data_IF_399723536876
#
_entry.id   IF_399723536876
#
_cell.length_a   1.000
_cell.length_b   1.000
_cell.length_c   1.000
_cell.angle_alpha   90.00
_cell.angle_beta   90.00
_cell.angle_gamma   90.00
#
_symmetry.space_group_name_H-M   'P 1'
#
loop_
_entity.id
_entity.type
_entity.pdbx_description
1 polymer ?
#
# COMPACT_ATOMS: atom_id res chain seq x y z
N UNK A 1 -3.15 7.02 -6.83
CA UNK A 1 -4.26 5.55 -6.46
C UNK A 1 -5.47 6.86 -5.51
N UNK A 2 -6.73 6.02 -5.76
CA UNK A 2 -7.55 6.17 -5.28
C UNK A 2 -8.48 5.34 -4.35
N UNK A 3 -8.88 5.80 -3.22
CA UNK A 3 -9.52 4.87 -2.40
C UNK A 3 -10.50 4.94 -2.20
N UNK A 4 -11.14 3.77 -2.02
CA UNK A 4 -12.48 3.46 -2.27
C UNK A 4 -13.18 3.07 -0.68
N UNK A 5 -13.39 1.90 0.13
CA UNK A 5 -13.83 1.67 1.22
C UNK A 5 -12.89 2.45 2.49
N UNK A 6 -12.03 3.01 2.44
CA UNK A 6 -11.11 3.24 3.69
C UNK A 6 -11.10 2.32 4.76
N UNK A 7 -11.87 1.73 4.98
CA UNK A 7 -11.73 0.33 5.85
C UNK A 7 -10.94 -0.78 6.06
N UNK A 8 -10.55 -1.59 5.43
CA UNK A 8 -9.36 -2.20 5.12
C UNK A 8 -10.35 -3.33 3.90
N UNK A 9 -11.31 -3.12 3.71
CA UNK A 9 -11.89 -4.10 3.29
C UNK A 9 -12.30 -4.27 1.61
N UNK A 10 -11.92 -3.36 1.14
CA UNK A 10 -11.30 -3.51 -0.33
C UNK A 10 -9.89 -3.81 -0.58
N UNK A 11 -9.55 -4.06 -1.68
CA UNK A 11 -7.97 -3.68 -2.37
C UNK A 11 -7.77 -2.37 -3.21
N UNK A 12 -8.79 -1.27 -3.23
CA UNK A 12 -8.37 -0.19 -4.24
C UNK A 12 -7.55 0.50 -3.47
N UNK A 13 -6.87 0.27 -2.32
CA UNK A 13 -5.63 1.23 -1.53
C UNK A 13 -4.08 0.48 -1.39
N UNK A 14 -4.04 -0.74 -1.99
CA UNK A 14 -3.38 -2.10 -1.46
C UNK A 14 -1.86 -1.81 -2.29
N UNK A 15 -1.21 -1.06 -1.70
CA UNK A 15 0.25 -0.73 -2.40
C UNK A 15 0.97 -2.35 -2.36
N UNK A 16 2.13 -2.25 -3.50
CA UNK A 16 3.24 -3.53 -3.27
C UNK A 16 3.94 -2.69 -2.65
N UNK A 17 4.72 -3.76 -1.87
CA UNK A 17 6.11 -3.20 -0.61
C UNK A 17 7.03 -4.98 -0.88
N UNK A 18 8.43 -4.53 -0.77
CA UNK A 18 9.51 -5.68 -0.88
C UNK A 18 9.11 -6.64 0.49
N UNK A 19 8.02 -6.38 1.55
CA UNK A 19 7.58 -7.51 2.51
C UNK A 19 5.68 -7.77 1.85
N UNK A 20 5.36 -7.59 0.15
CA UNK A 20 4.23 -8.02 0.09
C UNK A 20 3.12 -7.11 -0.14
N UNK A 21 1.69 -7.22 -0.31
CA UNK A 21 1.26 -6.04 -0.68
C UNK A 21 0.93 -5.67 0.79
N UNK A 22 0.99 -4.79 0.92
CA UNK A 22 0.39 -3.62 2.00
C UNK A 22 -1.46 -2.67 1.39
N UNK A 23 -1.85 -2.45 2.77
CA UNK A 23 -3.22 -1.11 2.31
C UNK A 23 -2.98 0.28 3.08
N UNK A 24 -2.71 1.10 2.16
CA UNK A 24 -3.19 2.63 2.98
C UNK A 24 -3.88 2.57 4.16
N UNK A 25 -5.26 2.44 3.73
CA UNK A 25 -5.78 2.62 4.94
C UNK A 25 -6.13 2.09 6.28
N UNK A 26 -5.26 1.00 6.19
CA UNK A 26 -5.03 -0.21 7.36
C UNK A 26 -3.61 0.60 7.61
N UNK A 27 -2.33 -0.19 6.87
CA UNK A 27 -1.08 -0.15 7.24
C UNK A 27 -0.29 1.56 7.57
N UNK A 28 -1.52 2.12 7.05
CA UNK A 28 -0.70 4.13 7.05
C UNK A 28 -0.80 4.89 5.67
N UNK A 29 -0.79 5.60 5.39
CA UNK A 29 -0.57 6.72 4.35
C UNK A 29 0.98 6.85 4.00
N UNK A 30 1.84 6.34 4.92
CA UNK A 30 3.60 6.97 5.04
C UNK A 30 4.02 5.57 4.99
N UNK A 31 4.79 5.43 3.93
CA UNK A 31 5.78 4.22 4.33
C UNK A 31 7.22 4.26 3.65
N UNK A 32 8.10 3.61 4.18
CA UNK A 32 9.51 3.96 3.73
C UNK A 32 9.61 3.79 2.15
N UNK A 33 10.40 4.86 1.57
CA UNK A 33 10.86 4.38 0.41
C UNK A 33 11.50 3.22 -0.17
N UNK A 34 12.51 2.78 0.78
CA UNK A 34 13.12 1.17 0.19
C UNK A 34 12.01 0.17 0.57
N UNK A 35 10.81 -0.05 0.73
CA UNK A 35 9.52 -0.89 0.55
C UNK A 35 8.87 -0.89 -0.57
N UNK A 36 9.11 0.38 -1.12
CA UNK A 36 8.27 1.02 -2.18
C UNK A 36 8.89 0.60 -3.69
N UNK A 37 10.08 1.30 -3.34
CA UNK A 37 10.67 1.20 -4.54
C UNK A 37 11.95 0.04 -5.28
N UNK A 38 11.47 -1.11 -4.78
CA UNK A 38 12.23 -1.90 -4.74
C UNK A 38 11.72 -2.80 -5.83
N UNK A 39 10.53 -2.44 -6.49
CA UNK A 39 10.21 -3.16 -7.17
C UNK A 39 10.02 -2.53 -9.10
N UNK A 40 10.58 -1.56 -8.88
CA UNK A 40 10.54 -0.94 -9.68
C UNK A 40 11.92 -0.71 -10.67
N UNK A 41 12.81 -1.92 -10.47
CA UNK A 41 13.84 -2.59 -11.29
C UNK A 41 12.91 -3.58 -12.89
#
# INVERSE_FOLDING_TARGET
>A
RRMACGLGACLSCAVDTSSGRRKVCKDGPVFSAEEVYEHVS
#
